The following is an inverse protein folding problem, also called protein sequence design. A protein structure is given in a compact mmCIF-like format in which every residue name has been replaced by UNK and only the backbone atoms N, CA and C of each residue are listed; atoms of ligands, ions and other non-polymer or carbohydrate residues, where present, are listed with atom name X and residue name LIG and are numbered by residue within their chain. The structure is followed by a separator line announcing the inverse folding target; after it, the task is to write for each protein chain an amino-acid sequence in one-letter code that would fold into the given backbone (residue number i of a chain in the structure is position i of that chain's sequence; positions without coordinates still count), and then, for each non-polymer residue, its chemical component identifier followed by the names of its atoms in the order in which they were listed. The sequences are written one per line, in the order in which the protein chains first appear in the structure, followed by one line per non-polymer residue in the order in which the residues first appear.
data_IF_160108384958
#
_entry.id   IF_160108384958
#
_cell.length_a   1.000
_cell.length_b   1.000
_cell.length_c   1.000
_cell.angle_alpha   90.00
_cell.angle_beta   90.00
_cell.angle_gamma   90.00
#
_symmetry.space_group_name_H-M   'P 1'
#
loop_
_entity.id
_entity.type
_entity.pdbx_description
1 polymer ?
#
# COMPACT_ATOMS: atom_id res chain seq x y z
N UNK A 1 3.80 1.60 -0.25
CA UNK A 1 2.81 3.18 0.15
C UNK A 1 2.74 3.92 1.00
N UNK A 2 3.25 4.31 1.88
CA UNK A 2 2.61 4.65 3.30
C UNK A 2 1.01 5.32 2.99
N UNK A 3 0.58 4.60 4.44
CA UNK A 3 -0.67 5.61 4.35
C UNK A 3 -0.72 7.40 3.92
N UNK A 4 0.28 7.89 4.51
CA UNK A 4 0.41 9.73 4.33
C UNK A 4 0.38 9.76 2.48
N UNK A 5 0.99 8.71 1.79
CA UNK A 5 0.97 8.41 0.42
C UNK A 5 -0.03 8.30 -0.06
N UNK A 6 -0.76 7.31 0.15
CA UNK A 6 -2.15 7.28 0.26
C UNK A 6 -3.43 7.83 -0.09
N UNK A 7 -3.05 8.79 1.07
CA UNK A 7 -4.23 9.84 1.40
C UNK A 7 -3.73 11.58 0.61
N UNK A 8 -2.29 11.72 0.65
CA UNK A 8 -2.15 12.57 -0.29
C UNK A 8 -2.50 12.38 -2.00
N UNK A 9 -2.57 10.75 -2.30
CA UNK A 9 -2.64 10.47 -3.62
C UNK A 9 -4.55 10.81 -3.97
N UNK A 10 -5.16 10.15 -2.83
CA UNK A 10 -6.53 10.43 -2.96
C UNK A 10 -7.04 11.99 -3.30
N UNK A 11 -6.68 13.43 -2.34
CA UNK A 11 -6.27 14.18 -2.53
C UNK A 11 -5.96 14.85 -3.32
N UNK A 12 -4.82 14.77 -4.25
CA UNK A 12 -4.43 14.84 -5.87
C UNK A 12 -5.64 14.26 -6.55
N UNK A 13 -6.60 13.29 -6.66
CA UNK A 13 -7.32 12.77 -7.45
C UNK A 13 -8.83 13.11 -7.49
N UNK A 14 -8.82 13.52 -6.38
CA UNK A 14 -10.07 14.44 -5.86
C UNK A 14 -9.78 15.89 -6.43
N UNK A 15 -8.78 16.44 -6.71
CA UNK A 15 -8.47 18.21 -7.17
C UNK A 15 -8.15 17.79 -8.52
N UNK A 16 -7.78 16.69 -9.30
CA UNK A 16 -8.16 16.36 -10.47
C UNK A 16 -8.97 16.64 -11.24
N UNK A 17 -10.10 15.73 -10.58
CA UNK A 17 -11.58 15.34 -10.63
C UNK A 17 -12.32 16.83 -10.63
N UNK A 18 -11.99 17.69 -9.63
CA UNK A 18 -12.55 19.03 -9.44
C UNK A 18 -12.19 19.83 -10.59
N UNK A 19 -10.86 19.79 -11.17
CA UNK A 19 -9.98 20.05 -12.43
C UNK A 19 -10.96 20.36 -13.67
N UNK A 20 -10.94 18.89 -13.74
CA UNK A 20 -11.63 18.22 -15.02
C UNK A 20 -13.16 18.97 -15.00
N UNK A 21 -14.12 18.71 -14.08
CA UNK A 21 -15.31 19.35 -13.89
C UNK A 21 -15.46 20.81 -14.27
N UNK A 22 -14.49 21.23 -13.62
CA UNK A 22 -14.57 23.21 -13.87
C UNK A 22 -14.37 23.28 -15.46
N UNK A 23 -13.31 22.38 -16.11
CA UNK A 23 -12.65 22.92 -17.25
C UNK A 23 -13.22 22.57 -18.30
N UNK A 24 -14.64 21.26 -18.11
CA UNK A 24 -15.26 21.06 -18.97
C UNK A 24 -16.52 22.07 -18.72
N UNK A 25 -16.81 22.65 -17.55
CA UNK A 25 -17.67 23.63 -17.80
C UNK A 25 -17.12 24.61 -18.50
N UNK A 26 -16.11 25.24 -18.44
CA UNK A 26 -14.97 26.54 -19.10
C UNK A 26 -15.43 26.08 -20.17
N UNK A 27 -15.40 24.54 -21.23
CA UNK A 27 -15.26 24.48 -22.32
C UNK A 27 -16.60 24.51 -23.11
N UNK A 28 -17.53 24.19 -22.24
CA UNK A 28 -18.99 24.15 -22.64
C UNK A 28 -19.84 25.36 -22.73
N UNK A 29 -19.57 26.55 -21.55
CA UNK A 29 -19.66 27.60 -21.84
C UNK A 29 -19.47 28.74 -22.73
N UNK A 30 -17.85 28.09 -23.12
CA UNK A 30 -16.74 29.25 -24.59
C UNK A 30 -17.71 28.43 -25.81
N UNK A 31 -17.59 27.34 -26.01
CA UNK A 31 -18.78 26.69 -27.39
C UNK A 31 -20.05 26.79 -27.54
N UNK A 32 -20.75 27.16 -26.47
CA UNK A 32 -22.17 27.72 -26.35
C UNK A 32 -21.88 29.13 -26.92
N UNK A 33 -21.09 30.20 -27.28
CA UNK A 33 -20.71 31.44 -27.50
C UNK A 33 -20.41 31.69 -28.91
N UNK A 34 -19.70 30.49 -29.30
CA UNK A 34 -19.24 30.97 -30.46
C UNK A 34 -20.31 30.84 -31.63
N UNK A 35 -21.29 30.24 -31.61
CA UNK A 35 -22.45 30.12 -32.95
C UNK A 35 -22.98 32.01 -32.51
N UNK A 36 -23.48 32.25 -31.44
CA UNK A 36 -24.15 33.30 -31.14
C UNK A 36 -23.09 34.76 -32.20
N UNK A 37 -22.07 34.43 -31.81
CA UNK A 37 -20.90 35.43 -32.17
C UNK A 37 -20.91 35.85 -34.23
N UNK A 38 -22.30 35.43 -34.47
CA UNK A 38 -22.32 36.18 -35.99
C UNK A 38 -22.39 37.54 -36.26
N UNK A 39 -22.62 38.35 -35.24
CA UNK A 39 -22.52 40.00 -35.56
C UNK A 39 -21.49 40.44 -35.13
N UNK A 40 -20.36 39.75 -34.47
CA UNK A 40 -19.29 40.24 -34.18
C UNK A 40 -17.91 40.25 -35.16
N UNK A 41 -16.95 41.18 -34.93
CA UNK A 41 -15.65 40.69 -35.67
C UNK A 41 -15.64 39.63 -35.68
N UNK A 42 -14.66 39.20 -37.17
CA UNK A 42 -14.01 38.41 -37.63
C UNK A 42 -12.90 38.04 -36.00
N UNK A 43 -12.23 38.96 -36.02
CA UNK A 43 -11.11 38.96 -35.16
C UNK A 43 -11.68 38.66 -33.67
N UNK A 44 -12.63 38.67 -32.68
CA UNK A 44 -13.61 38.80 -31.50
C UNK A 44 -13.90 36.70 -32.51
N UNK A 45 -14.52 36.61 -33.29
CA UNK A 45 -14.99 34.73 -33.33
C UNK A 45 -13.45 34.28 -33.22
N UNK A 46 -12.40 34.58 -34.11
CA UNK A 46 -11.20 33.82 -33.79
C UNK A 46 -10.62 33.37 -32.17
N UNK A 47 -10.72 34.54 -31.38
CA UNK A 47 -10.16 34.86 -30.27
C UNK A 47 -10.80 33.88 -29.55
N UNK A 48 -12.41 33.66 -29.48
CA UNK A 48 -13.19 32.91 -28.65
C UNK A 48 -13.18 31.36 -29.36
N UNK A 49 -12.85 31.39 -30.15
CA UNK A 49 -12.56 29.83 -30.77
C UNK A 49 -10.99 29.05 -30.49
N UNK A 50 -9.81 30.30 -30.40
CA UNK A 50 -8.65 30.12 -29.95
C UNK A 50 -8.78 29.55 -28.53
N UNK A 51 -9.42 30.58 -26.96
CA UNK A 51 -9.37 30.33 -25.86
C UNK A 51 -10.58 28.99 -25.74
N UNK A 52 -11.85 28.30 -26.63
CA UNK A 52 -12.04 27.24 -26.23
C UNK A 52 -11.12 26.15 -26.79
N UNK A 53 -10.34 26.39 -27.80
CA UNK A 53 -9.35 25.40 -28.74
C UNK A 53 -7.94 24.70 -27.25
N UNK A 54 -8.13 26.11 -26.62
CA UNK A 54 -6.91 26.11 -25.41
C UNK A 54 -7.79 25.20 -23.98
N UNK A 55 -8.78 25.55 -24.16
CA UNK A 55 -9.51 24.69 -22.78
C UNK A 55 -9.35 23.48 -22.86
N UNK A 56 -9.60 23.14 -24.43
CA UNK A 56 -9.94 21.25 -24.75
C UNK A 56 -8.74 21.36 -24.50
N UNK A 57 -7.39 21.79 -24.79
CA UNK A 57 -6.05 21.07 -24.79
C UNK A 57 -6.11 20.85 -23.14
N UNK A 58 -5.88 21.72 -22.27
CA UNK A 58 -5.99 21.40 -21.06
C UNK A 58 -6.88 20.33 -20.09
N UNK A 59 -8.19 20.38 -20.42
CA UNK A 59 -9.22 19.29 -20.23
C UNK A 59 -8.63 18.06 -20.70
N UNK A 60 -7.85 17.93 -21.85
CA UNK A 60 -6.96 16.35 -22.23
C UNK A 60 -6.10 16.28 -21.52
N UNK A 61 -4.94 17.20 -21.22
CA UNK A 61 -3.94 16.89 -20.14
C UNK A 61 -4.64 16.74 -18.97
N UNK A 62 -5.70 17.50 -18.50
CA UNK A 62 -5.87 16.82 -16.90
C UNK A 62 -6.69 15.74 -16.88
N UNK A 63 -7.24 15.03 -17.93
CA UNK A 63 -7.90 13.84 -18.05
C UNK A 63 -6.76 12.82 -17.68
N UNK A 64 -5.51 12.67 -18.65
CA UNK A 64 -4.36 12.04 -18.87
C UNK A 64 -4.04 12.02 -17.35
N UNK A 65 -3.85 12.97 -16.80
CA UNK A 65 -3.13 13.37 -15.57
C UNK A 65 -4.06 12.39 -14.89
N UNK A 66 -5.42 12.60 -14.59
CA UNK A 66 -6.43 11.86 -13.21
C UNK A 66 -6.09 10.40 -13.85
N UNK A 67 -5.95 9.97 -15.45
CA UNK A 67 -5.76 8.41 -15.80
C UNK A 67 -4.76 8.09 -15.23
N UNK A 68 -3.47 8.87 -15.13
CA UNK A 68 -2.19 8.17 -14.65
C UNK A 68 -2.29 8.09 -12.81
N UNK A 69 -2.80 8.97 -12.50
CA UNK A 69 -2.81 9.18 -11.06
C UNK A 69 -3.66 8.06 -10.14
N UNK A 70 -5.11 7.63 -11.04
CA UNK A 70 -5.62 6.71 -10.86
C UNK A 70 -4.96 5.61 -11.17
N UNK A 71 -4.32 5.01 -12.39
CA UNK A 71 -3.60 3.71 -12.64
C UNK A 71 -2.45 3.31 -11.43
N UNK A 72 -1.74 4.06 -10.81
CA UNK A 72 -0.77 3.99 -9.64
C UNK A 72 -1.24 3.29 -8.60
N UNK A 73 -1.99 2.42 -8.61
CA UNK A 73 -2.59 1.54 -7.33
C UNK A 73 -3.12 1.70 -6.30
N UNK A 74 -3.44 0.95 -5.49
CA UNK A 74 -5.18 1.03 -4.63
C UNK A 74 -5.14 1.77 -4.06
N UNK A 75 -6.54 2.03 -3.77
CA UNK A 75 -7.19 3.38 -3.27
C UNK A 75 -7.10 3.11 -1.43
N UNK A 76 -7.30 4.35 -0.88
CA UNK A 76 -7.33 4.17 0.60
C UNK A 76 -8.61 3.28 1.28
N UNK A 77 -9.41 3.04 0.31
CA UNK A 77 -10.37 2.07 0.28
C UNK A 77 -10.01 0.85 0.55
N UNK A 78 -8.84 0.48 -0.91
CA UNK A 78 -8.51 -0.95 -0.58
C UNK A 78 -7.86 -1.14 0.75
N UNK A 79 -6.96 0.03 1.23
CA UNK A 79 -5.49 -0.01 2.37
C UNK A 79 -6.47 -0.25 3.72
N UNK A 80 -7.71 0.67 3.66
CA UNK A 80 -8.33 0.18 4.75
C UNK A 80 -9.28 -0.78 5.01
N UNK A 81 -9.87 -1.61 3.66
CA UNK A 81 -10.37 -2.61 3.75
C UNK A 81 -9.38 -3.85 3.88
N UNK A 82 -8.02 -3.84 3.65
CA UNK A 82 -6.96 -4.81 3.98
C UNK A 82 -6.41 -4.89 5.77
N UNK A 83 -6.34 -3.42 5.81
CA UNK A 83 -6.09 -2.89 7.22
C UNK A 83 -7.35 -3.30 8.17
N UNK A 84 -8.69 -3.19 7.91
CA UNK A 84 -10.19 -3.66 8.91
C UNK A 84 -10.58 -5.19 8.46
N UNK A 85 -9.75 -6.15 7.50
CA UNK A 85 -9.86 -7.67 7.97
C UNK A 85 -8.89 -7.70 8.74
N UNK A 86 -9.42 -8.11 10.34
CA UNK A 86 -8.36 -9.18 11.07
C UNK A 86 -7.56 -9.76 10.84
N UNK A 87 -8.27 -10.90 9.73
CA UNK A 87 -7.33 -12.08 8.89
C UNK A 87 -6.07 -11.57 7.89
N UNK A 88 -6.73 -10.69 7.52
CA UNK A 88 -4.91 -9.99 7.04
C UNK A 88 -4.28 -9.61 7.82
N UNK A 89 -4.59 -8.51 8.91
CA UNK A 89 -3.65 -8.11 9.86
C UNK A 89 -2.84 -8.94 10.53
N UNK A 90 -3.78 -10.26 10.64
CA UNK A 90 -2.88 -11.33 11.45
C UNK A 90 -2.07 -11.98 10.53
N UNK A 91 -2.34 -11.94 9.21
CA UNK A 91 -1.10 -12.72 8.44
C UNK A 91 -0.01 -12.00 8.58
N UNK A 92 0.00 -10.92 7.95
CA UNK A 92 1.29 -9.84 8.18
C UNK A 92 1.49 -9.97 9.42
N UNK A 93 1.31 -9.47 10.31
CA UNK A 93 1.82 -9.78 11.82
C UNK A 93 2.80 -11.25 11.69
N UNK A 94 2.12 -11.87 11.40
CA UNK A 94 2.78 -13.95 11.08
C UNK A 94 4.09 -13.39 10.84
N UNK A 95 3.47 -13.30 9.09
CA UNK A 95 5.03 -12.93 8.33
C UNK A 95 5.87 -12.33 8.78
N UNK A 96 5.47 -11.09 8.93
CA UNK A 96 6.79 -9.90 9.02
C UNK A 96 7.72 -10.71 10.63
N UNK A 97 6.73 -10.78 11.23
CA UNK A 97 7.15 -11.58 12.74
C UNK A 97 8.08 -13.01 12.61
N UNK A 98 7.56 -13.48 11.35
CA UNK A 98 8.80 -14.53 11.50
C UNK A 98 9.97 -14.50 10.27
N UNK A 99 9.39 -13.42 9.59
CA UNK A 99 11.01 -13.04 8.69
C UNK A 99 12.12 -12.62 9.84
N UNK A 100 11.32 -11.28 11.11
CA UNK A 100 12.43 -10.72 11.73
C UNK A 100 13.37 -11.74 12.96
N UNK A 101 12.05 -12.56 13.43
CA UNK A 101 13.03 -13.59 13.97
C UNK A 101 13.95 -14.55 13.17
N UNK A 102 13.35 -14.68 11.89
CA UNK A 102 14.76 -15.51 10.66
C UNK A 102 15.98 -14.52 10.89
N UNK A 103 15.56 -13.28 10.74
CA UNK A 103 16.66 -12.43 10.19
C UNK A 103 17.72 -12.23 11.53
N UNK A 104 17.01 -12.33 12.67
CA UNK A 104 17.77 -12.30 14.12
C UNK A 104 18.77 -13.41 14.03
N UNK A 105 18.20 -14.53 13.67
CA UNK A 105 19.02 -16.04 13.90
C UNK A 105 19.93 -15.70 13.17
N UNK A 106 20.01 -15.20 11.76
CA UNK A 106 20.83 -15.16 10.67
C UNK A 106 22.07 -14.39 10.69
N UNK A 107 21.70 -12.96 11.67
CA UNK A 107 22.66 -12.60 12.34
C UNK A 107 23.26 -12.52 13.10
N UNK A 108 22.44 -13.47 14.43
CA UNK A 108 23.05 -14.14 15.49
C UNK A 108 23.08 -15.22 15.64
N UNK A 109 23.65 -16.47 15.21
CA UNK A 109 23.15 -17.74 15.45
C UNK A 109 22.73 -18.41 16.65
N UNK A 110 23.60 -17.42 17.80
CA UNK A 110 23.28 -17.31 19.30
C UNK A 110 22.53 -16.85 20.08
N UNK A 111 21.41 -16.15 18.82
CA UNK A 111 20.65 -15.26 19.88
C UNK A 111 19.72 -15.91 21.04
N UNK A 112 18.98 -15.46 21.76
CA UNK A 112 18.03 -15.57 22.58
C UNK A 112 16.34 -15.76 22.16
N UNK A 113 16.29 -16.67 22.76
CA UNK A 113 14.76 -16.64 22.50
C UNK A 113 14.01 -15.16 22.59
N UNK A 114 14.30 -14.37 24.34
CA UNK A 114 13.83 -13.04 24.09
C UNK A 114 14.09 -12.13 23.09
N UNK A 115 15.70 -12.22 22.62
CA UNK A 115 15.96 -11.46 21.20
C UNK A 115 15.30 -11.80 20.00
N UNK A 116 14.81 -13.06 19.99
CA UNK A 116 14.10 -13.24 18.89
C UNK A 116 12.99 -13.02 18.75
N UNK A 117 12.21 -12.94 19.83
CA UNK A 117 10.77 -12.45 20.23
C UNK A 117 10.37 -10.76 20.10
N UNK A 118 11.68 -10.33 20.22
CA UNK A 118 11.97 -8.83 20.15
C UNK A 118 12.15 -8.67 19.04
N UNK A 119 12.67 -9.45 17.98
CA UNK A 119 12.65 -9.13 16.63
C UNK A 119 11.40 -9.43 15.84
N UNK A 120 10.71 -10.16 16.22
CA UNK A 120 9.31 -10.71 15.86
C UNK A 120 8.44 -9.26 16.04
N UNK A 121 8.70 -8.77 17.38
CA UNK A 121 7.49 -7.92 17.28
C UNK A 121 7.82 -6.28 16.99
N UNK A 122 8.82 -6.38 16.54
CA UNK A 122 9.69 -4.89 16.43
C UNK A 122 9.33 -5.24 14.68
N UNK A 123 9.11 -6.21 14.06
CA UNK A 123 8.94 -6.33 12.12
C UNK A 123 7.51 -6.13 11.95
N UNK A 124 6.90 -7.25 13.48
CA UNK A 124 5.00 -6.97 12.91
C UNK A 124 4.81 -5.60 13.38
N UNK A 125 5.13 -5.20 13.95
CA UNK A 125 4.59 -3.70 14.41
C UNK A 125 4.91 -2.80 13.49
N UNK A 126 5.97 -3.15 12.74
CA UNK A 126 6.39 -1.74 11.94
C UNK A 126 5.97 -2.32 10.64
N UNK A 127 5.38 -3.55 9.95
CA UNK A 127 4.88 -3.56 9.30
C UNK A 127 3.05 -3.60 8.86
N UNK A 128 2.59 -3.98 10.50
CA UNK A 128 1.19 -3.22 10.50
C UNK A 128 0.71 -1.66 10.98
N UNK A 129 2.04 -0.92 11.67
CA UNK A 129 1.57 0.28 12.34
C UNK A 129 1.03 0.49 13.33
N UNK A 130 0.43 -1.29 14.20
CA UNK A 130 -0.35 -0.79 15.07
C UNK A 130 0.89 -0.47 16.43
N UNK A 131 -0.08 0.37 17.86
CA UNK A 131 0.91 0.32 18.78
C UNK A 131 1.03 -1.19 19.39
N UNK A 132 0.17 -2.27 18.91
CA UNK A 132 0.59 -3.52 19.74
C UNK A 132 0.11 -4.58 19.01
N UNK A 133 1.25 -5.70 19.03
CA UNK A 133 0.38 -7.40 18.16
C UNK A 133 -1.00 -7.31 18.57
N UNK A 134 -1.92 -7.94 17.68
CA UNK A 134 -3.20 -8.66 18.16
C UNK A 134 -2.86 -10.31 18.60
N UNK A 135 -1.75 -10.62 18.28
CA UNK A 135 -0.89 -12.28 18.67
C UNK A 135 -0.19 -12.14 20.02
N UNK A 136 0.15 -12.81 21.15
CA UNK A 136 1.57 -12.89 21.78
C UNK A 136 2.61 -13.64 20.57
N UNK A 137 3.70 -13.13 20.57
CA UNK A 137 4.55 -13.88 20.06
C UNK A 137 5.52 -15.13 20.61
N UNK A 138 4.85 -14.85 22.00
CA UNK A 138 5.28 -16.38 22.47
C UNK A 138 4.58 -17.64 22.76
N UNK A 139 3.20 -17.20 22.77
CA UNK A 139 2.26 -18.51 22.31
C UNK A 139 2.30 -18.52 21.34
N UNK A 140 2.58 -17.90 19.98
CA UNK A 140 2.42 -18.49 18.74
C UNK A 140 3.96 -19.17 18.67
N UNK A 141 4.81 -18.82 19.10
CA UNK A 141 6.68 -19.38 18.94
C UNK A 141 6.34 -21.11 19.41
N UNK A 142 5.42 -21.16 21.03
CA UNK A 142 5.43 -22.62 21.17
C UNK A 142 4.80 -23.24 19.98
N UNK A 143 3.66 -22.41 19.58
CA UNK A 143 2.52 -23.13 18.54
C UNK A 143 3.57 -23.42 17.39
N UNK A 144 4.55 -23.07 17.25
CA UNK A 144 5.65 -23.25 15.64
C UNK A 144 6.16 -24.25 16.07
N UNK A 145 6.77 -24.17 17.57
CA UNK A 145 7.68 -25.32 17.94
C UNK A 145 7.15 -26.85 17.78
N UNK A 146 5.76 -27.02 18.29
CA UNK A 146 5.03 -27.89 18.31
C UNK A 146 4.77 -28.60 16.93
N UNK A 147 4.56 -27.93 15.70
CA UNK A 147 4.24 -27.98 14.33
C UNK A 147 5.67 -28.33 13.65
N UNK A 148 7.07 -27.41 14.08
CA UNK A 148 8.14 -28.17 13.58
C UNK A 148 8.37 -29.55 14.10
N UNK A 149 7.71 -29.84 15.25
CA UNK A 149 8.28 -31.59 15.96
C UNK A 149 7.20 -32.29 14.48
N UNK A 150 5.55 -31.99 14.57
CA UNK A 150 5.01 -32.56 13.82
C UNK A 150 5.51 -32.80 12.45
N UNK A 151 6.16 -32.18 11.93
CA UNK A 151 6.53 -32.08 10.92
C UNK A 151 8.17 -32.56 10.49
N UNK A 152 8.63 -33.35 11.26
CA UNK A 152 9.83 -33.67 11.92
C UNK A 152 11.00 -33.19 11.12
N UNK A 153 10.94 -31.57 10.93
CA UNK A 153 11.70 -30.39 11.02
C UNK A 153 12.40 -30.20 12.42
N UNK A 154 12.06 -30.71 13.81
CA UNK A 154 12.46 -30.47 14.87
C UNK A 154 12.73 -31.90 15.60
N UNK A 155 13.53 -31.59 16.27
CA UNK A 155 13.18 -33.37 17.30
C UNK A 155 12.86 -32.81 18.45
N UNK A 156 12.80 -31.48 19.32
CA UNK A 156 11.79 -31.07 20.39
C UNK A 156 11.46 -29.81 20.52
N UNK A 157 10.35 -29.97 21.39
CA UNK A 157 9.81 -28.14 20.68
C UNK A 157 10.59 -27.22 21.72
N UNK A 158 11.68 -27.09 21.49
CA UNK A 158 12.59 -26.07 22.23
C UNK A 158 13.19 -25.45 21.48
N UNK A 159 13.48 -23.61 22.22
CA UNK A 159 13.88 -22.47 21.29
C UNK A 159 15.33 -23.25 20.13
N UNK A 160 15.90 -23.88 21.09
CA UNK A 160 17.16 -24.28 20.82
C UNK A 160 16.96 -25.21 19.19
N UNK A 161 15.96 -26.05 19.05
CA UNK A 161 15.56 -26.87 17.83
C UNK A 161 15.28 -25.50 16.75
N UNK A 162 14.11 -24.82 17.26
CA UNK A 162 13.52 -24.02 16.48
C UNK A 162 14.68 -23.06 15.51
N UNK A 163 15.86 -22.41 16.57
CA UNK A 163 16.86 -22.00 16.01
C UNK A 163 17.60 -22.66 15.08
N UNK A 164 18.14 -23.72 15.43
CA UNK A 164 19.04 -24.72 14.88
C UNK A 164 18.11 -24.90 13.70
N UNK A 165 16.80 -25.15 13.51
CA UNK A 165 16.24 -25.10 12.19
C UNK A 165 15.99 -23.92 10.97
N UNK A 166 16.17 -22.48 11.75
CA UNK A 166 15.93 -21.26 10.75
C UNK A 166 17.19 -21.27 10.57
N UNK A 167 18.37 -21.45 11.47
CA UNK A 167 19.74 -21.45 11.33
C UNK A 167 20.26 -21.82 9.61
N UNK A 168 19.48 -22.61 9.23
CA UNK A 168 19.66 -23.71 8.10
C UNK A 168 18.52 -23.44 6.83
N UNK A 169 17.59 -23.32 7.38
CA UNK A 169 16.33 -23.12 6.40
C UNK A 169 16.04 -21.92 5.82
N UNK A 170 15.88 -21.83 4.17
CA UNK A 170 15.88 -20.19 3.92
C UNK A 170 14.27 -19.87 3.78
N UNK A 171 14.33 -18.68 3.93
CA UNK A 171 13.41 -17.64 4.28
C UNK A 171 12.04 -17.95 3.65
N UNK A 172 11.89 -18.35 2.55
CA UNK A 172 11.06 -18.53 1.55
C UNK A 172 10.03 -19.60 2.40
N UNK A 173 10.93 -20.67 2.73
CA UNK A 173 10.18 -22.13 3.36
C UNK A 173 9.67 -21.54 5.01
N UNK A 174 10.34 -20.67 5.43
CA UNK A 174 10.15 -20.56 6.87
C UNK A 174 8.61 -19.53 6.93
N UNK A 175 8.79 -18.72 5.50
CA UNK A 175 7.12 -17.73 4.96
C UNK A 175 5.90 -18.56 4.90
N UNK A 176 6.22 -20.25 3.91
CA UNK A 176 5.41 -21.00 3.60
C UNK A 176 4.73 -21.81 4.62
N UNK A 177 5.35 -21.93 5.81
CA UNK A 177 4.61 -22.40 6.90
C UNK A 177 3.72 -21.41 7.60
#
# INVERSE_FOLDING_TARGET
MTPEQILAREALIRDLRAKCLRLEGEVNATASIVPLLDMHPAAAKAAVAALNQEGRNALAQARMDLAQTEALGSSALDAYGKASDITQILLNERQAGKRGTWEAVQADPECSEEAAVAAWTAAALAETGLPTLTQDPIALAGIYRDRLVKAGLATEPTWEGQRAWLAVTPLETVLGL
#
